data_IF_410037689837
#
_entry.id   IF_410037689837
#
_cell.length_a   1.000
_cell.length_b   1.000
_cell.length_c   1.000
_cell.angle_alpha   90.00
_cell.angle_beta   90.00
_cell.angle_gamma   90.00
#
_symmetry.space_group_name_H-M   'P 1'
#
loop_
_entity.id
_entity.type
_entity.pdbx_description
1 polymer ?
#
# COMPACT_ATOMS: atom_id res chain seq x y z
N UNK A 1 3.84 3.74 -2.79
CA UNK A 1 4.80 4.36 -2.17
C UNK A 1 5.88 3.46 -1.64
N UNK A 2 6.95 3.92 -1.67
CA UNK A 2 7.78 2.82 -1.11
C UNK A 2 9.34 3.44 -0.21
N UNK A 3 10.12 2.90 0.03
CA UNK A 3 11.03 3.31 1.17
C UNK A 3 12.14 3.97 -0.23
N UNK A 4 13.04 5.03 0.27
CA UNK A 4 13.73 5.60 -0.16
C UNK A 4 15.30 4.98 -0.78
N UNK A 5 15.30 3.92 -0.51
CA UNK A 5 16.32 2.76 -0.56
C UNK A 5 16.23 1.88 -1.62
N UNK A 6 15.22 2.04 -2.19
CA UNK A 6 14.40 1.12 -3.25
C UNK A 6 14.08 2.21 -4.69
N UNK A 7 14.26 0.86 -6.10
CA UNK A 7 13.76 2.18 -6.77
C UNK A 7 12.40 2.00 -6.96
N UNK A 8 11.47 2.39 -7.90
CA UNK A 8 10.16 2.70 -8.04
C UNK A 8 9.40 1.24 -8.47
N UNK A 9 10.24 0.52 -8.77
CA UNK A 9 9.95 -1.19 -9.45
C UNK A 9 9.98 -2.22 -8.67
N UNK A 10 11.08 -1.40 -7.40
CA UNK A 10 11.24 -2.59 -6.66
C UNK A 10 10.58 -3.43 -5.71
N UNK A 11 9.83 -4.77 -5.94
CA UNK A 11 9.45 -5.37 -4.66
C UNK A 11 10.03 -5.70 -3.75
N UNK A 12 9.60 -5.63 -2.31
CA UNK A 12 9.60 -5.76 -0.87
C UNK A 12 10.25 -7.30 -1.24
N UNK A 13 11.17 -7.78 -1.01
CA UNK A 13 11.64 -9.39 -1.42
C UNK A 13 11.65 -10.20 -0.05
N UNK A 14 10.37 -9.45 1.10
CA UNK A 14 10.81 -10.57 2.32
C UNK A 14 10.96 -9.12 3.94
N UNK A 15 11.58 -8.45 3.65
CA UNK A 15 12.54 -7.64 4.94
C UNK A 15 11.60 -6.53 5.52
N UNK A 16 11.41 -6.79 6.84
CA UNK A 16 10.75 -5.32 7.47
C UNK A 16 10.08 -6.68 8.26
N UNK A 17 8.49 -5.67 8.89
CA UNK A 17 7.45 -5.94 9.49
C UNK A 17 6.62 -7.24 8.87
N UNK A 18 5.49 -7.76 9.60
CA UNK A 18 4.88 -8.37 8.72
C UNK A 18 3.78 -7.49 8.38
N UNK A 19 2.83 -7.70 6.79
CA UNK A 19 2.09 -7.08 6.06
C UNK A 19 0.89 -7.90 5.73
N UNK A 20 -0.26 -7.06 5.72
CA UNK A 20 -1.43 -7.98 5.70
C UNK A 20 -1.70 -8.64 4.54
N UNK A 21 -0.83 -8.35 3.41
CA UNK A 21 -0.88 -9.97 2.15
C UNK A 21 0.54 -10.52 2.35
N UNK A 22 1.78 -9.99 2.68
CA UNK A 22 2.77 -10.84 2.60
C UNK A 22 3.19 -10.59 3.95
N UNK A 23 4.75 -11.47 4.43
CA UNK A 23 5.63 -12.22 3.35
C UNK A 23 4.77 -13.94 3.29
N UNK A 24 4.83 -14.62 2.44
CA UNK A 24 4.45 -15.92 1.99
C UNK A 24 5.19 -16.61 1.06
N UNK A 25 5.38 -17.64 1.31
CA UNK A 25 6.00 -18.95 0.11
C UNK A 25 7.56 -19.04 0.84
N UNK A 26 7.74 -20.17 0.03
CA UNK A 26 9.28 -20.53 0.24
C UNK A 26 10.03 -21.29 -1.12
N UNK A 27 10.81 -20.11 -1.51
CA UNK A 27 11.26 -18.28 -1.04
C UNK A 27 10.07 -17.81 -1.30
N UNK A 28 10.14 -16.86 -0.55
CA UNK A 28 9.24 -15.33 0.12
C UNK A 28 9.23 -14.79 -1.12
N UNK A 29 7.60 -15.04 -1.63
CA UNK A 29 7.60 -13.69 -2.94
C UNK A 29 7.49 -12.78 -2.63
N UNK A 30 8.02 -11.69 -3.40
CA UNK A 30 8.04 -10.65 -3.28
C UNK A 30 6.96 -9.65 -3.46
N UNK A 31 6.89 -8.62 -2.62
CA UNK A 31 5.12 -7.76 -3.04
C UNK A 31 5.55 -6.58 -3.02
N UNK A 32 4.69 -6.20 -4.03
CA UNK A 32 4.65 -4.61 -4.04
C UNK A 32 3.39 -4.07 -4.16
N UNK A 33 3.30 -2.92 -3.41
CA UNK A 33 2.01 -2.40 -2.40
C UNK A 33 1.90 -1.00 -3.35
N UNK A 34 0.38 -0.79 -3.87
CA UNK A 34 0.48 -0.11 -4.91
C UNK A 34 -1.29 0.78 -4.24
N UNK A 35 -1.68 2.11 -5.03
CA UNK A 35 -3.03 2.14 -4.56
C UNK A 35 -3.08 3.37 -6.08
N UNK A 36 -4.74 3.45 -6.50
CA UNK A 36 -5.16 3.93 -7.41
C UNK A 36 -5.01 5.77 -7.21
N UNK A 37 -4.96 5.89 -6.13
CA UNK A 37 -5.01 7.67 -6.12
C UNK A 37 -3.33 7.53 -5.42
N UNK A 38 -3.29 9.16 -5.43
CA UNK A 38 -2.36 9.84 -4.64
C UNK A 38 -2.47 9.83 -2.97
N UNK A 39 -4.09 9.91 -2.79
CA UNK A 39 -4.72 9.99 -1.15
C UNK A 39 -5.13 8.47 -1.04
N UNK A 40 -4.80 7.49 -1.74
CA UNK A 40 -4.72 6.02 -1.22
C UNK A 40 -3.96 5.44 -1.29
N UNK A 41 -2.69 6.16 -1.16
CA UNK A 41 -1.03 5.88 -1.47
C UNK A 41 -1.06 6.11 0.23
N UNK A 42 -0.83 7.70 0.73
CA UNK A 42 -0.68 8.00 1.30
C UNK A 42 -1.58 7.50 2.93
N UNK A 43 -2.36 6.70 3.03
CA UNK A 43 -4.11 6.77 3.47
C UNK A 43 -3.51 5.54 3.92
N UNK A 44 -2.84 3.98 3.62
CA UNK A 44 -2.38 3.14 3.37
C UNK A 44 -1.08 2.86 3.72
N UNK A 45 -0.62 3.66 3.90
CA UNK A 45 0.84 4.04 4.02
C UNK A 45 1.45 4.96 5.07
N UNK A 46 0.89 5.64 5.60
CA UNK A 46 1.17 6.87 6.54
C UNK A 46 0.57 6.97 7.65
N UNK A 47 -0.88 7.06 7.09
CA UNK A 47 -1.87 7.51 8.15
C UNK A 47 -3.02 6.01 8.51
N UNK A 48 -2.66 4.81 8.07
CA UNK A 48 -3.18 3.41 8.06
C UNK A 48 -3.27 3.05 10.10
N UNK A 49 -2.55 3.63 10.67
CA UNK A 49 -2.09 3.59 12.14
C UNK A 49 -2.84 4.56 12.73
N UNK A 50 -3.27 5.97 12.53
CA UNK A 50 -3.96 7.23 12.40
C UNK A 50 -5.21 6.91 13.30
N UNK A 51 -5.38 7.50 14.06
CA UNK A 51 -7.46 6.79 14.47
C UNK A 51 -8.08 8.34 13.39
N UNK A 52 -9.60 7.84 13.14
CA UNK A 52 -10.36 8.57 11.96
C UNK A 52 -10.35 9.99 12.57
N UNK A 53 -10.03 9.80 13.95
CA UNK A 53 -10.78 11.23 15.09
C UNK A 53 -9.38 12.30 14.39
N UNK A 54 -7.91 12.04 13.67
CA UNK A 54 -6.90 12.49 13.39
C UNK A 54 -6.18 12.58 14.51
N UNK A 55 -4.83 12.77 14.13
CA UNK A 55 -3.51 12.22 15.46
C UNK A 55 -2.30 12.80 14.58
N UNK A 56 -1.55 13.02 15.23
CA UNK A 56 0.34 12.66 14.49
C UNK A 56 0.85 12.30 13.97
N UNK A 57 1.26 12.81 12.49
CA UNK A 57 2.08 11.70 11.52
C UNK A 57 3.94 12.72 12.45
N UNK A 58 4.54 11.54 12.82
CA UNK A 58 5.88 12.20 13.15
C UNK A 58 6.91 11.96 11.92
N UNK A 59 7.98 13.05 11.98
CA UNK A 59 8.82 12.90 10.50
C UNK A 59 9.44 11.50 10.39
N UNK A 60 9.64 10.39 11.55
CA UNK A 60 10.58 9.30 11.16
C UNK A 60 9.79 8.36 10.07
N UNK A 61 8.58 8.66 10.22
CA UNK A 61 7.44 7.63 10.17
C UNK A 61 7.39 7.83 8.30
N UNK A 62 7.60 8.78 8.17
CA UNK A 62 7.60 9.14 6.48
C UNK A 62 8.80 10.08 6.07
N UNK A 63 9.87 10.50 6.26
CA UNK A 63 10.89 10.76 5.97
C UNK A 63 11.64 10.09 4.78
N UNK A 64 11.70 9.12 5.21
CA UNK A 64 12.43 7.51 4.95
C UNK A 64 11.64 7.07 3.09
N UNK A 65 10.10 7.92 2.86
CA UNK A 65 9.39 7.38 1.94
C UNK A 65 9.21 8.23 0.66
N UNK A 66 9.05 7.63 -0.58
CA UNK A 66 9.03 8.52 -1.57
C UNK A 66 7.48 7.64 -2.35
N UNK A 67 6.43 8.87 -2.87
CA UNK A 67 5.66 8.31 -4.00
C UNK A 67 6.23 8.45 -5.11
N UNK A 68 5.54 7.65 -5.70
CA UNK A 68 6.03 7.31 -6.88
C UNK A 68 4.99 6.78 -7.87
N UNK A 69 4.62 7.60 -9.45
CA UNK A 69 3.26 7.11 -10.01
C UNK A 69 4.08 6.02 -11.19
N UNK A 70 3.47 5.13 -11.04
CA UNK A 70 3.79 3.61 -12.00
C UNK A 70 3.05 3.91 -13.16
N UNK A 71 3.57 3.16 -13.78
CA UNK A 71 2.48 2.33 -15.11
C UNK A 71 2.45 1.08 -15.28
N UNK A 72 1.31 0.59 -15.63
CA UNK A 72 0.94 -0.89 -15.56
C UNK A 72 1.06 -1.17 -17.26
N UNK A 73 2.18 -1.46 -17.67
CA UNK A 73 2.48 -1.92 -19.15
C UNK A 73 1.72 -3.27 -19.82
N UNK A 74 1.83 -3.86 -18.60
CA UNK A 74 0.66 -5.46 -19.26
C UNK A 74 -0.32 -6.03 -18.38
N UNK A 75 -1.41 -6.53 -18.75
CA UNK A 75 -2.18 -6.64 -18.47
C UNK A 75 -2.26 -7.26 -17.12
N UNK A 76 -2.56 -7.53 -15.88
CA UNK A 76 -2.45 -8.20 -15.08
C UNK A 76 -3.76 -8.66 -14.41
N UNK A 77 -4.06 -9.63 -13.69
CA UNK A 77 -5.13 -10.23 -13.15
C UNK A 77 -4.79 -10.71 -11.32
N UNK A 78 -6.08 -9.87 -11.06
CA UNK A 78 -5.68 -9.46 -9.80
C UNK A 78 -7.26 -10.41 -8.97
N UNK A 79 -7.08 -10.94 -8.07
CA UNK A 79 -8.17 -11.20 -6.74
C UNK A 79 -8.68 -10.17 -6.28
N UNK A 80 -10.04 -10.28 -6.59
CA UNK A 80 -11.08 -8.79 -6.29
C UNK A 80 -11.82 -9.05 -5.34
N UNK A 81 -11.17 -8.60 -3.51
CA UNK A 81 -11.68 -8.10 -2.37
C UNK A 81 -12.55 -7.27 -2.03
N UNK A 82 -13.30 -6.46 -3.05
CA UNK A 82 -14.28 -5.61 -2.88
C UNK A 82 -15.38 -5.98 -3.40
N UNK A 83 -16.48 -4.99 -3.01
CA UNK A 83 -18.23 -5.07 -3.73
C UNK A 83 -18.53 -6.26 -3.45
N UNK A 84 -18.81 -7.11 -4.62
CA UNK A 84 -19.81 -8.33 -5.11
C UNK A 84 -18.56 -9.26 -4.70
N UNK A 85 -18.01 -9.12 -4.72
CA UNK A 85 -16.56 -9.93 -4.58
C UNK A 85 -15.99 -11.16 -3.54
N UNK A 86 -16.65 -9.74 -2.19
CA UNK A 86 -16.88 -10.53 -1.27
C UNK A 86 -17.49 -11.27 -0.94
N UNK A 87 -18.70 -11.02 -1.31
CA UNK A 87 -20.39 -12.26 -1.41
C UNK A 87 -19.40 -13.20 -2.18
N UNK A 88 -18.77 -13.39 -3.10
CA UNK A 88 -18.61 -15.01 -3.60
C UNK A 88 -17.93 -15.76 -2.84
N UNK A 89 -16.52 -14.76 -2.35
CA UNK A 89 -15.98 -15.41 -1.32
C UNK A 89 -16.42 -15.79 0.03
N UNK A 90 -17.72 -15.19 0.58
CA UNK A 90 -18.53 -15.58 1.69
C UNK A 90 -17.54 -14.97 2.89
N UNK A 91 -16.95 -13.11 2.56
CA UNK A 91 -16.03 -13.16 3.40
C UNK A 91 -16.99 -11.27 3.45
N UNK A 92 -16.36 -10.74 4.58
CA UNK A 92 -16.82 -9.40 5.03
C UNK A 92 -15.47 -8.31 4.74
N UNK A 93 -15.69 -7.28 4.35
CA UNK A 93 -14.51 -6.44 4.38
C UNK A 93 -13.44 -6.23 5.73
N UNK A 94 -14.06 -6.63 6.92
CA UNK A 94 -13.48 -6.72 8.53
C UNK A 94 -12.70 -7.90 8.29
N UNK A 95 -12.82 -9.01 7.88
CA UNK A 95 -11.91 -10.57 7.43
C UNK A 95 -11.52 -10.36 6.50
N UNK A 96 -10.97 -9.25 6.03
CA UNK A 96 -9.98 -8.99 4.78
C UNK A 96 -8.97 -7.82 4.76
N UNK A 97 -9.49 -6.71 5.11
CA UNK A 97 -9.00 -5.27 4.80
C UNK A 97 -9.01 -4.34 6.12
N UNK A 98 -10.02 -4.94 6.67
CA UNK A 98 -10.40 -3.76 7.65
C UNK A 98 -9.78 -4.33 9.16
N UNK A 99 -8.89 -5.59 9.04
CA UNK A 99 -8.48 -6.13 10.17
C UNK A 99 -7.02 -5.83 10.46
N UNK A 100 -7.37 -5.85 12.38
CA UNK A 100 -5.76 -4.69 13.31
C UNK A 100 -4.40 -6.12 12.58
N UNK A 101 -3.45 -5.43 12.91
CA UNK A 101 -2.29 -6.29 12.33
C UNK A 101 -2.36 -7.59 12.78
N UNK A 102 -2.82 -7.79 14.31
CA UNK A 102 -2.78 -9.13 15.02
C UNK A 102 -3.51 -9.84 14.26
N UNK A 103 -4.16 -9.88 12.91
CA UNK A 103 -4.74 -10.50 12.26
C UNK A 103 -4.18 -11.12 10.80
N UNK A 104 -2.95 -10.54 10.91
CA UNK A 104 -2.07 -10.59 9.60
C UNK A 104 -1.82 -12.37 8.59
N UNK A 105 -1.76 -12.94 9.97
CA UNK A 105 -1.63 -14.37 9.73
C UNK A 105 -2.51 -14.78 8.93
N UNK A 106 -3.49 -14.30 9.25
CA UNK A 106 -5.31 -14.74 8.52
C UNK A 106 -5.40 -14.01 7.07
N UNK A 107 -4.84 -12.73 7.09
CA UNK A 107 -4.93 -12.22 5.86
C UNK A 107 -4.02 -12.43 4.83
N UNK A 108 -2.94 -12.73 4.93
CA UNK A 108 -1.91 -13.32 4.19
C UNK A 108 -2.27 -14.39 3.56
N UNK A 109 -3.37 -15.76 4.05
CA UNK A 109 -3.55 -16.50 3.51
C UNK A 109 -4.90 -16.21 2.15
N UNK A 110 -5.61 -15.31 2.22
CA UNK A 110 -5.90 -14.86 0.67
C UNK A 110 -4.88 -14.64 0.11
N UNK A 111 -3.52 -14.25 0.06
CA UNK A 111 -2.43 -13.65 -1.13
C UNK A 111 -2.35 -14.91 -1.35
N UNK A 112 -1.87 -16.04 -0.83
CA UNK A 112 -1.54 -17.22 -0.62
C UNK A 112 -2.58 -18.14 -1.67
N UNK A 113 -3.84 -17.86 -1.39
CA UNK A 113 -4.50 -18.50 -2.16
C UNK A 113 -4.81 -17.73 -3.80
N UNK A 114 -5.13 -16.45 -3.62
CA UNK A 114 -4.83 -15.77 -5.12
C UNK A 114 -3.27 -16.36 -5.90
N UNK A 115 -2.17 -15.89 -5.21
CA UNK A 115 -1.18 -16.72 -5.88
C UNK A 115 -1.17 -18.24 -6.50
N UNK A 116 -1.60 -19.53 -5.32
CA UNK A 116 -2.10 -20.56 -5.66
C UNK A 116 -2.96 -20.88 -7.08
N UNK A 117 -3.67 -19.91 -7.39
CA UNK A 117 -4.41 -19.49 -8.46
C UNK A 117 -4.16 -19.20 -9.36
N UNK A 118 -3.18 -18.62 -9.57
CA UNK A 118 -2.39 -18.18 -10.68
C UNK A 118 -2.41 -16.68 -10.90
N UNK A 119 -3.21 -15.84 -10.06
CA UNK A 119 -3.03 -14.60 -9.93
C UNK A 119 -1.73 -13.63 -9.76
N UNK A 120 -1.80 -12.20 -10.39
CA UNK A 120 -0.45 -11.61 -10.19
C UNK A 120 -0.82 -10.41 -8.96
N UNK A 121 -1.71 -10.40 -7.82
CA UNK A 121 -1.85 -9.74 -7.46
C UNK A 121 -3.14 -9.77 -6.59
N UNK A 122 -3.71 -9.00 -5.62
CA UNK A 122 -5.02 -8.60 -5.24
C UNK A 122 -5.34 -7.29 -4.90
N UNK A 123 -6.54 -6.66 -5.07
CA UNK A 123 -6.98 -5.25 -4.99
C UNK A 123 -8.22 -5.16 -4.29
N UNK A 124 -8.43 -4.17 -3.41
CA UNK A 124 -9.20 -4.05 -2.61
C UNK A 124 -9.33 -2.51 -2.32
N UNK A 125 -10.81 -2.34 -1.49
CA UNK A 125 -11.54 -0.66 -1.30
C UNK A 125 -10.31 -0.34 -0.22
N UNK A 126 -9.34 1.20 -0.02
CA UNK A 126 -8.61 1.31 0.83
C UNK A 126 -9.94 1.77 1.94
N UNK A 127 -9.44 1.48 2.87
CA UNK A 127 -10.20 1.84 4.24
C UNK A 127 -10.49 2.99 4.20
N UNK A 128 -9.09 3.74 4.28
CA UNK A 128 -9.17 5.40 4.94
C UNK A 128 -9.91 6.06 3.12
N UNK A 129 -9.41 5.55 2.21
CA UNK A 129 -10.26 6.31 1.37
C UNK A 129 -11.35 5.61 0.20
N UNK A 130 -11.90 4.85 0.84
CA UNK A 130 -13.53 4.43 0.29
C UNK A 130 -14.06 4.40 -0.58
N UNK A 131 -13.45 5.15 -1.59
CA UNK A 131 -13.50 5.37 -3.07
C UNK A 131 -12.52 5.20 -3.79
N UNK A 132 -11.16 5.02 -3.67
CA UNK A 132 -10.23 4.33 -3.94
C UNK A 132 -9.64 3.15 -3.90
N UNK A 133 -9.13 2.52 -5.11
CA UNK A 133 -8.52 0.90 -4.55
C UNK A 133 -7.21 1.06 -4.45
N UNK A 134 -6.76 -0.20 -3.74
CA UNK A 134 -5.83 -0.60 -3.32
C UNK A 134 -5.37 -1.86 -3.27
N UNK A 135 -4.03 -2.01 -3.52
CA UNK A 135 -3.27 -3.38 -4.53
C UNK A 135 -1.90 -4.01 -3.78
N UNK A 136 -1.90 -5.00 -3.59
CA UNK A 136 -0.93 -5.48 -3.59
C UNK A 136 -0.49 -6.44 -4.95
N UNK A 137 1.05 -6.57 -5.30
CA UNK A 137 1.08 -7.33 -6.86
C UNK A 137 2.19 -8.48 -5.96
N UNK A 138 2.31 -9.83 -6.79
CA UNK A 138 3.02 -10.70 -6.44
C UNK A 138 4.68 -10.37 -7.83
N UNK A 139 6.06 -10.30 -6.89
CA UNK A 139 6.87 -10.07 -8.00
C UNK A 139 7.79 -11.09 -8.89
N UNK A 140 7.62 -12.36 -8.37
CA UNK A 140 7.95 -13.78 -9.41
C UNK A 140 6.71 -13.71 -10.59
N UNK A 141 5.68 -13.20 -10.69
CA UNK A 141 4.38 -12.77 -11.46
C UNK A 141 4.95 -12.09 -12.60
N UNK A 142 4.91 -10.54 -11.88
CA UNK A 142 4.82 -9.50 -12.75
C UNK A 142 5.13 -8.22 -12.33
N UNK A 143 6.75 -8.82 -11.77
CA UNK A 143 7.61 -7.24 -11.52
C UNK A 143 8.29 -6.81 -12.51
N UNK A 144 8.02 -6.93 -14.32
CA UNK A 144 8.58 -6.77 -15.39
C UNK A 144 7.28 -5.91 -16.05
N UNK A 145 6.31 -5.89 -15.02
CA UNK A 145 4.86 -5.42 -15.71
C UNK A 145 4.79 -4.02 -15.37
N UNK A 146 5.72 -3.32 -14.59
CA UNK A 146 5.68 -1.94 -14.25
C UNK A 146 6.58 -0.95 -14.99
N UNK A 147 6.57 0.43 -15.23
CA UNK A 147 7.53 1.74 -15.49
C UNK A 147 7.17 2.71 -14.93
N UNK A 148 8.16 3.14 -14.12
CA UNK A 148 7.63 4.56 -12.89
C UNK A 148 7.74 5.50 -14.34
N UNK A 149 6.54 6.04 -14.35
CA UNK A 149 6.72 7.46 -14.66
C UNK A 149 7.10 8.52 -14.19
N UNK A 150 8.06 9.14 -15.08
CA UNK A 150 9.56 10.47 -14.19
C UNK A 150 8.84 11.52 -14.24
N UNK A 151 7.88 11.63 -15.03
CA UNK A 151 6.97 13.48 -14.42
C UNK A 151 6.50 13.46 -12.92
N UNK A 152 6.18 12.31 -12.63
CA UNK A 152 5.45 12.48 -11.02
C UNK A 152 6.28 11.62 -9.69
N UNK A 153 6.69 12.26 -8.82
CA UNK A 153 7.22 12.04 -7.80
C UNK A 153 7.30 12.70 -6.26
N UNK A 154 6.77 12.52 -4.77
CA UNK A 154 7.47 13.22 -4.15
C UNK A 154 7.93 12.11 -3.20
N UNK A 155 9.14 13.29 -2.73
CA UNK A 155 10.06 12.99 -1.66
C UNK A 155 9.74 13.66 -0.06
N UNK A 156 9.17 12.99 0.57
CA UNK A 156 8.60 13.91 1.66
C UNK A 156 9.64 14.34 2.62
N UNK A 157 11.23 13.71 2.64
CA UNK A 157 11.96 14.62 3.09
C UNK A 157 12.07 16.13 2.46
N UNK A 158 12.16 16.90 1.65
CA UNK A 158 12.39 17.28 0.86
C UNK A 158 11.21 18.45 1.59
N UNK A 159 11.52 19.78 1.48
CA UNK A 159 10.81 20.71 2.36
C UNK A 159 9.49 21.35 2.01
N UNK A 160 9.74 21.21 0.25
CA UNK A 160 8.26 21.58 -0.41
C UNK A 160 7.42 19.82 -0.68
N UNK A 161 7.44 19.06 -0.64
CA UNK A 161 6.92 17.40 -0.17
C UNK A 161 6.11 17.61 1.41
N UNK A 162 7.11 18.34 2.31
CA UNK A 162 6.35 18.19 3.19
C UNK A 162 5.44 19.05 3.86
N UNK A 163 5.96 20.39 3.10
CA UNK A 163 4.62 21.71 2.93
C UNK A 163 3.15 20.64 2.33
N UNK A 164 3.48 20.12 1.34
CA UNK A 164 2.43 19.29 0.44
C UNK A 164 1.77 18.78 1.43
N UNK A 165 2.57 17.84 2.28
CA UNK A 165 1.86 16.60 2.78
C UNK A 165 1.12 17.17 4.53
N UNK A 166 1.64 18.21 4.92
CA UNK A 166 0.90 19.25 5.67
C UNK A 166 -0.35 19.74 4.96
N UNK A 167 -0.74 19.74 3.99
CA UNK A 167 -1.70 20.72 3.39
C UNK A 167 -2.98 19.52 2.88
N UNK A 168 -2.23 18.37 2.86
CA UNK A 168 -3.32 16.88 2.14
C UNK A 168 -3.71 16.74 3.84
N UNK A 169 -2.92 16.42 4.80
CA UNK A 169 -3.25 16.15 6.10
C UNK A 169 -4.32 17.08 6.94
N UNK A 170 -4.08 18.34 6.43
CA UNK A 170 -4.83 18.74 7.56
C UNK A 170 -6.52 19.00 7.62
N UNK A 171 -6.90 18.55 6.40
CA UNK A 171 -8.58 18.46 6.23
C UNK A 171 -8.72 16.74 7.00
N UNK A 172 -7.75 16.15 7.24
CA UNK A 172 -8.34 14.81 7.92
C UNK A 172 -7.81 14.85 9.56
N UNK A 173 -7.58 15.90 9.97
CA UNK A 173 -7.33 16.60 11.46
C UNK A 173 -5.87 15.86 11.73
N UNK A 174 -4.90 15.89 11.00
CA UNK A 174 -3.68 15.05 11.05
C UNK A 174 -2.44 16.11 11.29
N UNK A 175 -1.54 15.98 11.83
CA UNK A 175 -0.43 17.23 12.63
C UNK A 175 0.51 16.70 11.90
N UNK A 176 0.56 17.17 11.08
CA UNK A 176 2.27 16.23 9.93
C UNK A 176 3.80 17.35 10.54
N UNK A 177 4.52 16.18 11.67
CA UNK A 177 5.16 16.74 11.88
C UNK A 177 6.62 17.34 11.08
N UNK A 178 7.55 18.03 11.30
CA UNK A 178 8.79 18.56 10.06
C UNK A 178 9.77 17.85 11.26
N UNK A 179 11.09 18.19 10.47
CA UNK A 179 12.35 17.79 10.97
C UNK A 179 12.26 18.54 12.23
N UNK A 180 12.90 17.91 13.42
CA UNK A 180 13.38 19.02 14.62
C UNK A 180 14.67 19.26 14.20
N UNK A 181 14.51 21.49 14.20
CA UNK A 181 15.53 21.82 14.18
C UNK A 181 16.81 21.50 14.87
#
# INVERSE_FOLDING_TARGET
MLSATRTATDFNPGIGAPTRFGFFGDPVVPILYAAGTEDAAISETLLHDIPVEGGILPYDQYATKVLVRLEVTKKLRVAVLHGTGLRRLKATAGDVTSSPASSYRDTVKWAEAAHQAGLDGLVWMSRMCNDAKAYVFFGDRCADSFAQDPSHARIFASPADQLWLIDRCAPLHVDVLMEPA
#
